data_IF_193609732795
#
_entry.id   IF_193609732795
#
_cell.length_a   1.000
_cell.length_b   1.000
_cell.length_c   1.000
_cell.angle_alpha   90.00
_cell.angle_beta   90.00
_cell.angle_gamma   90.00
#
_symmetry.space_group_name_H-M   'P 1'
#
loop_
_entity.id
_entity.type
_entity.pdbx_description
1 polymer ?
#
# COMPACT_ATOMS: atom_id res chain seq x y z
N UNK A 1 9.98 10.49 11.09
CA UNK A 1 8.76 9.80 10.41
C UNK A 1 8.41 11.07 9.95
N UNK A 2 7.90 10.40 8.46
CA UNK A 2 7.34 11.39 7.33
C UNK A 2 5.94 10.62 7.10
N UNK A 3 4.88 11.38 7.14
CA UNK A 3 3.38 11.36 6.55
C UNK A 3 2.80 12.25 5.61
N UNK A 4 2.32 11.93 4.48
CA UNK A 4 2.05 12.02 3.41
C UNK A 4 0.83 12.41 3.23
N UNK A 5 0.68 12.98 1.94
CA UNK A 5 -1.29 14.06 2.09
C UNK A 5 -2.28 12.58 1.91
N UNK A 6 -2.80 12.95 2.96
CA UNK A 6 -4.50 12.49 2.62
C UNK A 6 -4.29 10.93 3.28
N UNK A 7 -2.75 10.98 4.73
CA UNK A 7 -3.05 9.31 4.87
C UNK A 7 -3.95 9.32 6.36
N UNK A 8 -4.44 8.30 6.43
CA UNK A 8 -5.28 7.55 7.61
C UNK A 8 -4.62 6.86 8.48
N UNK A 9 -4.05 7.61 9.95
CA UNK A 9 -3.64 6.50 11.01
C UNK A 9 -4.77 6.44 12.16
N UNK A 10 -4.96 5.46 12.13
CA UNK A 10 -6.05 4.89 13.38
C UNK A 10 -5.31 5.17 14.43
N UNK A 11 -6.73 4.89 15.31
CA UNK A 11 -6.15 5.01 16.92
C UNK A 11 -4.82 3.76 17.27
N UNK A 12 -4.27 4.16 18.17
CA UNK A 12 -3.15 3.19 19.06
C UNK A 12 -2.31 2.97 17.79
N UNK A 13 -1.91 3.53 16.90
CA UNK A 13 -1.00 2.61 16.27
C UNK A 13 0.53 3.71 15.94
N UNK A 14 1.14 3.44 15.89
CA UNK A 14 2.94 3.92 16.16
C UNK A 14 3.76 3.69 14.98
N UNK A 15 4.45 4.31 14.98
CA UNK A 15 5.12 4.70 13.30
C UNK A 15 6.66 4.55 13.84
N UNK A 16 7.27 3.80 13.57
CA UNK A 16 8.99 3.94 14.05
C UNK A 16 9.45 4.99 13.55
N UNK A 17 10.86 5.51 14.07
CA UNK A 17 11.70 6.40 13.53
C UNK A 17 11.78 6.20 12.13
N UNK A 18 12.17 7.47 10.90
CA UNK A 18 12.75 7.29 9.50
C UNK A 18 11.47 6.68 8.93
N UNK A 19 10.88 6.07 8.87
CA UNK A 19 9.19 5.36 8.72
C UNK A 19 9.12 6.47 7.46
N UNK A 20 8.50 6.30 6.46
CA UNK A 20 7.49 6.98 5.56
C UNK A 20 5.86 6.47 5.76
N UNK A 21 5.22 7.40 5.93
CA UNK A 21 3.72 6.60 5.48
C UNK A 21 3.05 7.42 4.33
N UNK A 22 2.95 6.65 2.99
CA UNK A 22 2.85 7.28 1.78
C UNK A 22 1.43 7.68 1.53
N UNK A 23 1.24 8.66 0.65
CA UNK A 23 -0.08 9.36 -0.24
C UNK A 23 -1.52 8.20 0.19
N UNK A 24 -2.72 8.85 0.41
CA UNK A 24 -3.77 7.95 0.88
C UNK A 24 -3.48 6.54 1.77
N UNK A 25 -2.19 6.00 2.24
CA UNK A 25 -2.08 5.05 3.07
C UNK A 25 -3.45 5.18 4.28
N UNK A 26 -3.49 3.99 4.66
CA UNK A 26 -4.46 3.45 5.42
C UNK A 26 -3.56 2.74 6.24
N UNK A 27 -4.02 3.67 7.80
CA UNK A 27 -3.28 2.25 9.09
C UNK A 27 -4.28 2.17 10.09
N UNK A 28 -4.50 0.75 9.77
CA UNK A 28 -5.37 0.57 10.71
C UNK A 28 -5.14 0.30 12.25
N UNK A 29 -6.20 0.45 13.30
CA UNK A 29 -6.34 0.56 14.45
C UNK A 29 -5.00 -0.35 15.36
N UNK A 30 -4.46 0.35 16.12
CA UNK A 30 -3.35 -0.95 16.65
C UNK A 30 -2.08 -1.61 16.01
N UNK A 31 -2.18 -0.69 14.76
CA UNK A 31 -0.86 -0.82 13.68
C UNK A 31 0.58 -0.34 14.24
N UNK A 32 1.42 -1.31 14.24
CA UNK A 32 3.11 -1.13 14.50
C UNK A 32 3.61 -0.71 12.86
N UNK A 33 3.67 0.27 12.58
CA UNK A 33 4.63 0.84 11.38
C UNK A 33 5.81 0.08 11.50
N UNK A 34 6.86 -0.86 10.55
CA UNK A 34 8.06 -0.81 11.44
C UNK A 34 9.30 -0.21 10.26
N UNK A 35 8.52 -0.42 9.21
CA UNK A 35 8.63 0.03 7.52
C UNK A 35 8.50 0.96 6.80
N UNK A 36 8.40 1.45 5.58
CA UNK A 36 7.57 2.34 5.28
C UNK A 36 5.99 1.93 4.53
N UNK A 37 5.17 2.53 4.74
CA UNK A 37 3.80 2.25 4.70
C UNK A 37 3.87 2.42 3.44
N UNK A 38 3.22 1.49 2.29
CA UNK A 38 2.35 2.11 0.97
C UNK A 38 1.65 2.82 0.74
N UNK A 39 1.43 3.93 -0.11
CA UNK A 39 0.32 4.62 -0.69
C UNK A 39 -0.41 3.79 -1.09
N UNK A 40 -1.32 4.52 -0.92
CA UNK A 40 -3.09 3.80 -1.52
C UNK A 40 -3.40 2.45 -1.15
N UNK A 41 -2.37 2.45 0.52
CA UNK A 41 -2.65 0.64 0.46
C UNK A 41 -3.29 0.56 1.95
N UNK A 42 -3.95 -0.30 1.89
CA UNK A 42 -4.00 -0.60 3.71
C UNK A 42 -3.12 -1.86 4.09
N UNK A 43 -2.91 -0.72 5.33
CA UNK A 43 -1.53 -1.69 6.38
C UNK A 43 -2.40 -2.22 7.63
N UNK A 44 -2.19 -2.79 8.17
CA UNK A 44 -2.96 -3.58 9.85
C UNK A 44 -2.13 -4.75 10.43
N UNK A 45 -1.96 -4.41 11.65
CA UNK A 45 -1.34 -4.97 12.90
C UNK A 45 -0.06 -4.95 12.82
N UNK A 46 0.07 -5.79 13.97
CA UNK A 46 1.19 -6.05 14.64
C UNK A 46 1.74 -7.77 14.60
N UNK A 47 2.27 -8.01 13.95
CA UNK A 47 3.41 -7.29 13.17
C UNK A 47 2.14 -6.87 11.33
N UNK A 48 2.69 -5.53 10.66
CA UNK A 48 1.97 -4.73 10.08
C UNK A 48 1.85 -5.71 8.76
N UNK A 49 0.85 -6.00 7.91
CA UNK A 49 0.77 -6.47 6.33
C UNK A 49 -0.39 -5.69 5.88
N UNK A 50 -0.08 -5.81 4.61
CA UNK A 50 -0.75 -5.36 3.23
C UNK A 50 -1.94 -5.74 3.13
N UNK A 51 -2.96 -5.17 3.28
CA UNK A 51 -4.37 -5.83 2.81
C UNK A 51 -5.23 -5.08 1.35
N UNK A 52 -4.37 -4.85 0.55
CA UNK A 52 -4.41 -4.35 -0.66
C UNK A 52 -4.67 -2.93 -0.60
N UNK A 53 -5.84 -2.05 -1.97
CA UNK A 53 -5.73 -0.76 -1.93
C UNK A 53 -6.78 -0.91 -1.11
N UNK A 54 -6.82 0.67 -0.57
CA UNK A 54 -7.82 1.31 0.03
C UNK A 54 -8.78 1.37 -0.81
N UNK A 55 -9.53 0.97 -1.97
CA UNK A 55 -10.42 1.55 -3.04
C UNK A 55 -11.77 1.69 -2.71
N UNK A 56 -12.28 1.71 -1.05
CA UNK A 56 -13.81 2.85 -0.56
C UNK A 56 -13.03 4.16 -0.76
N UNK A 57 -11.99 4.19 0.27
CA UNK A 57 -11.33 5.59 0.44
C UNK A 57 -10.72 6.08 -0.31
N UNK A 58 -10.43 5.70 -1.29
CA UNK A 58 -10.09 6.31 -2.76
C UNK A 58 -11.08 7.23 -3.80
N UNK A 59 -12.14 5.73 -3.58
CA UNK A 59 -13.43 6.37 -4.51
C UNK A 59 -14.11 7.86 -3.61
N UNK A 60 -14.27 7.70 -2.54
CA UNK A 60 -14.38 8.81 -1.69
C UNK A 60 -13.55 10.26 -1.92
N UNK A 61 -12.42 10.08 -2.14
CA UNK A 61 -11.71 10.77 -2.20
C UNK A 61 -11.73 11.51 -4.02
N UNK A 62 -12.38 10.66 -5.15
CA UNK A 62 -12.57 11.07 -5.98
C UNK A 62 -11.25 10.52 -7.31
N UNK A 63 -10.86 9.45 -6.54
CA UNK A 63 -10.47 8.13 -7.95
C UNK A 63 -11.42 7.83 -8.75
N UNK A 64 -10.92 7.79 -10.02
CA UNK A 64 -11.47 7.21 -10.87
C UNK A 64 -11.94 5.50 -10.70
N UNK A 65 -12.72 5.13 -10.87
CA UNK A 65 -12.91 3.28 -10.87
C UNK A 65 -11.60 2.83 -11.76
N UNK A 66 -11.11 3.89 -12.92
CA UNK A 66 -10.44 3.52 -14.26
C UNK A 66 -8.68 3.65 -13.37
N UNK A 67 -8.43 4.51 -12.81
CA UNK A 67 -7.22 5.17 -11.86
C UNK A 67 -6.87 3.58 -10.43
N UNK A 68 -8.09 3.45 -9.98
CA UNK A 68 -8.11 2.30 -8.89
C UNK A 68 -7.56 0.99 -9.40
N UNK A 69 -8.50 0.60 -10.62
CA UNK A 69 -7.98 -0.41 -11.54
C UNK A 69 -6.75 -0.31 -11.85
N UNK A 70 -5.82 0.30 -11.96
CA UNK A 70 -4.52 0.47 -12.35
C UNK A 70 -3.23 0.00 -11.01
N UNK A 71 -4.20 0.94 -10.03
CA UNK A 71 -3.56 0.41 -8.76
C UNK A 71 -3.80 -1.10 -8.29
N UNK A 72 -4.68 -1.21 -8.51
CA UNK A 72 -4.76 -2.86 -8.01
C UNK A 72 -3.99 -3.14 -8.61
N UNK A 73 -4.09 -3.38 -9.96
CA UNK A 73 -3.19 -4.63 -10.75
C UNK A 73 -1.81 -4.14 -10.51
N UNK A 74 -1.27 -3.05 -10.52
CA UNK A 74 0.15 -2.41 -9.78
C UNK A 74 0.43 -3.70 -9.14
N UNK A 75 -0.24 -3.30 -7.40
CA UNK A 75 -0.58 -4.15 -6.43
C UNK A 75 -0.02 -5.68 -6.64
N UNK A 76 -0.85 -6.17 -7.65
CA UNK A 76 -0.92 -7.39 -7.79
C UNK A 76 0.04 -8.05 -8.43
N UNK A 77 1.01 -7.01 -8.94
CA UNK A 77 2.86 -7.68 -9.38
C UNK A 77 3.60 -7.57 -8.38
N UNK A 78 3.13 -6.62 -7.29
CA UNK A 78 4.24 -6.10 -6.19
C UNK A 78 3.71 -7.55 -5.32
N UNK A 79 2.46 -8.32 -4.78
CA UNK A 79 2.10 -9.28 -3.69
C UNK A 79 2.73 -10.48 -4.51
N UNK A 80 2.78 -10.77 -5.94
CA UNK A 80 2.38 -12.34 -6.26
C UNK A 80 4.20 -12.09 -7.03
N UNK A 81 5.21 -10.82 -7.22
CA UNK A 81 6.70 -11.13 -7.27
C UNK A 81 7.73 -10.64 -6.62
N UNK A 82 9.09 -10.91 -6.69
CA UNK A 82 9.82 -9.57 -5.51
C UNK A 82 9.85 -8.78 -6.66
N UNK A 83 9.92 -7.38 -5.63
CA UNK A 83 9.89 -6.43 -5.65
C UNK A 83 10.78 -5.48 -7.50
N UNK A 84 11.90 -5.99 -7.60
CA UNK A 84 12.43 -5.71 -8.77
C UNK A 84 11.31 -6.48 -10.13
N UNK A 85 11.07 -7.92 -10.17
CA UNK A 85 10.51 -8.11 -11.24
C UNK A 85 9.11 -7.66 -11.49
N UNK A 86 8.78 -6.79 -10.26
CA UNK A 86 7.01 -6.42 -10.20
C UNK A 86 7.17 -5.30 -10.75
N UNK A 87 8.10 -3.90 -10.14
CA UNK A 87 8.36 -3.20 -10.90
C UNK A 87 8.75 -3.11 -12.34
N UNK A 88 9.64 -4.17 -13.09
CA UNK A 88 9.66 -4.62 -14.26
C UNK A 88 8.60 -4.61 -15.07
N UNK A 89 7.95 -5.30 -14.59
CA UNK A 89 6.13 -5.73 -15.02
C UNK A 89 5.43 -4.12 -15.37
N UNK A 90 5.43 -3.29 -13.86
CA UNK A 90 4.21 -2.42 -13.95
C UNK A 90 4.86 -1.32 -14.92
N UNK A 91 6.75 -1.02 -14.76
CA UNK A 91 6.80 -0.40 -16.22
C UNK A 91 6.67 -0.69 -17.58
N UNK A 92 6.66 -2.01 -17.96
CA UNK A 92 6.34 -2.04 -18.99
C UNK A 92 5.36 -2.36 -19.75
N UNK A 93 3.86 -2.43 -18.82
CA UNK A 93 2.92 -2.28 -18.98
C UNK A 93 1.98 -0.47 -19.16
N UNK A 94 2.21 -0.27 -20.88
CA UNK A 94 1.52 0.80 -21.20
C UNK A 94 -0.36 1.18 -19.92
N UNK A 95 -1.06 -0.18 -20.27
CA UNK A 95 -2.13 0.50 -19.34
C UNK A 95 -2.31 0.66 -18.04
N UNK A 96 -1.15 0.39 -17.53
CA UNK A 96 -0.99 1.17 -16.23
C UNK A 96 0.14 2.29 -15.87
N UNK A 97 -0.25 3.00 -16.86
CA UNK A 97 0.30 4.60 -17.04
C UNK A 97 0.12 5.62 -16.15
N UNK A 98 0.24 5.83 -14.95
CA UNK A 98 -0.43 7.24 -14.51
C UNK A 98 0.29 7.63 -13.21
N UNK A 99 0.15 8.75 -13.20
CA UNK A 99 0.94 9.70 -12.11
C UNK A 99 1.21 8.96 -10.65
N UNK A 100 -0.22 8.25 -10.23
CA UNK A 100 -0.04 8.21 -9.37
C UNK A 100 0.95 6.61 -9.25
N UNK A 101 0.44 5.89 -10.06
CA UNK A 101 1.42 4.55 -10.45
C UNK A 101 3.05 5.21 -10.50
N UNK A 102 3.44 6.19 -10.92
CA UNK A 102 5.04 6.35 -11.21
C UNK A 102 4.94 6.88 -9.66
N UNK A 103 4.11 7.96 -8.85
CA UNK A 103 4.60 7.87 -7.64
C UNK A 103 4.90 6.75 -6.26
N UNK A 104 3.75 5.74 -6.90
CA UNK A 104 4.02 4.93 -5.92
C UNK A 104 5.35 3.94 -6.45
N UNK A 105 5.86 3.82 -7.70
CA UNK A 105 6.91 3.24 -7.64
C UNK A 105 8.15 3.70 -7.55
N UNK A 106 8.21 5.30 -7.15
CA UNK A 106 9.42 5.99 -6.75
C UNK A 106 9.44 5.72 -4.99
N UNK A 107 8.13 6.10 -5.22
CA UNK A 107 8.12 6.02 -3.09
C UNK A 107 8.64 4.25 -2.19
N UNK A 108 8.62 3.32 -3.40
CA UNK A 108 9.03 2.04 -3.45
C UNK A 108 10.97 2.15 -2.96
N UNK A 109 10.99 2.49 -4.27
CA UNK A 109 12.56 2.87 -5.09
C UNK A 109 13.50 3.75 -3.79
N UNK A 110 12.82 4.59 -3.22
CA UNK A 110 13.26 5.12 -2.34
C UNK A 110 13.81 4.77 -1.13
N UNK A 111 13.06 4.22 -0.92
CA UNK A 111 12.84 3.43 0.60
C UNK A 111 14.36 3.03 1.28
N UNK A 112 14.47 3.74 2.40
CA UNK A 112 15.54 3.39 2.67
C UNK A 112 15.72 2.07 3.75
N UNK A 113 14.15 2.04 4.59
CA UNK A 113 14.32 0.65 5.21
C UNK A 113 13.00 -0.31 4.89
N UNK A 114 13.29 -0.46 3.53
CA UNK A 114 11.99 -0.98 3.13
C UNK A 114 10.66 -1.14 3.31
N UNK A 115 9.79 -1.59 2.85
CA UNK A 115 8.01 -1.35 2.41
C UNK A 115 7.75 -2.64 2.97
N UNK A 116 6.69 -2.49 3.76
CA UNK A 116 5.37 -3.63 3.94
C UNK A 116 4.79 -3.95 3.17
N UNK A 117 4.74 -4.70 2.40
CA UNK A 117 4.83 -5.66 1.22
C UNK A 117 4.36 -7.41 1.69
N UNK A 118 3.82 -7.39 3.32
CA UNK A 118 3.68 -9.01 3.19
C UNK A 118 2.49 -8.58 3.46
N UNK A 119 1.77 -9.91 2.80
CA UNK A 119 0.20 -10.18 2.64
C UNK A 119 -0.28 -11.07 4.30
N UNK A 120 -1.36 -10.65 4.60
CA UNK A 120 -1.83 -11.78 5.53
C UNK A 120 -1.82 -12.94 5.44
N UNK A 121 -2.00 -13.94 6.50
CA UNK A 121 -1.90 -15.79 5.88
C UNK A 121 -3.66 -15.75 5.24
N UNK A 122 -3.50 -16.75 4.53
CA UNK A 122 -4.53 -17.47 3.60
C UNK A 122 -5.84 -17.54 4.86
N UNK A 123 -5.81 -17.79 6.06
CA UNK A 123 -6.22 -18.31 7.17
C UNK A 123 -7.33 -16.79 7.48
N UNK A 124 -6.40 -15.87 7.50
CA UNK A 124 -6.31 -14.51 8.07
C UNK A 124 -7.37 -13.77 7.17
N UNK A 125 -7.14 -14.10 5.60
CA UNK A 125 -7.81 -13.49 4.46
C UNK A 125 -9.35 -13.82 4.44
N UNK A 126 -9.52 -15.26 4.80
CA UNK A 126 -10.59 -16.38 4.97
C UNK A 126 -11.36 -15.53 5.79
N UNK A 127 -11.17 -15.20 7.10
CA UNK A 127 -11.93 -15.03 8.17
C UNK A 127 -12.29 -13.13 7.75
N UNK A 128 -11.99 -12.59 7.13
CA UNK A 128 -12.24 -11.63 6.63
C UNK A 128 -13.21 -11.08 5.69
N UNK A 129 -12.83 -12.08 4.70
CA UNK A 129 -13.82 -12.36 3.67
C UNK A 129 -15.34 -12.52 4.11
N UNK A 130 -15.55 -13.42 5.85
CA UNK A 130 -16.28 -14.02 6.32
C UNK A 130 -17.38 -12.80 7.04
N UNK A 131 -16.84 -11.96 7.49
CA UNK A 131 -17.52 -10.64 8.21
C UNK A 131 -17.79 -9.59 7.30
#
# INVERSE_FOLDING_TARGET
VTVEDYATISAYSGVHQFCRVGRHAFIGGYTVVTRDALPYAKTVGNRARIYGVNTIGLARRGFSPELIDKLRRAYRHLVQHNTSRALELIERDPTLAAAEVSYLVNFITSARRGVILRRPSKRIDDQLEAE
#
